data_IF_178406684109
#
_entry.id   IF_178406684109
#
_cell.length_a   1.000
_cell.length_b   1.000
_cell.length_c   1.000
_cell.angle_alpha   90.00
_cell.angle_beta   90.00
_cell.angle_gamma   90.00
#
_symmetry.space_group_name_H-M   'P 1'
#
loop_
_entity.id
_entity.type
_entity.pdbx_description
1 polymer ?
#
# COMPACT_ATOMS: atom_id res chain seq x y z
N UNK A 1 23.70 -2.04 -59.49
CA UNK A 1 21.99 -1.88 -58.76
C UNK A 1 22.28 -0.68 -58.09
N UNK A 2 20.87 -0.18 -57.83
CA UNK A 2 20.52 0.84 -57.22
C UNK A 2 19.85 -0.13 -55.71
N UNK A 3 20.37 0.01 -54.48
CA UNK A 3 20.20 -0.25 -52.81
C UNK A 3 19.41 0.59 -52.62
N UNK A 4 18.65 0.34 -51.84
CA UNK A 4 17.75 1.18 -51.27
C UNK A 4 17.61 1.04 -49.64
N UNK A 5 18.76 2.08 -48.72
CA UNK A 5 18.81 1.85 -47.14
C UNK A 5 18.24 2.45 -46.78
N UNK A 6 16.97 2.10 -45.60
CA UNK A 6 16.31 2.94 -44.63
C UNK A 6 16.90 2.75 -43.00
N UNK A 7 17.29 4.79 -43.22
CA UNK A 7 17.88 4.73 -41.69
C UNK A 7 16.50 4.82 -40.58
N UNK A 8 16.38 3.87 -39.39
CA UNK A 8 15.37 4.30 -38.50
C UNK A 8 15.94 4.84 -37.63
N UNK A 9 17.12 5.64 -37.83
CA UNK A 9 17.63 5.71 -36.14
C UNK A 9 16.58 6.73 -35.33
N UNK A 10 15.69 7.84 -36.13
CA UNK A 10 14.66 8.28 -35.15
C UNK A 10 14.03 7.20 -34.37
N UNK A 11 13.49 6.36 -35.22
CA UNK A 11 12.50 5.37 -34.58
C UNK A 11 13.49 4.60 -33.69
N UNK A 12 14.28 4.40 -33.51
CA UNK A 12 15.23 3.76 -32.05
C UNK A 12 15.82 4.77 -30.97
N UNK A 13 16.01 6.15 -31.48
CA UNK A 13 15.82 7.07 -30.01
C UNK A 13 14.69 7.20 -29.88
N UNK A 14 13.60 7.43 -30.89
CA UNK A 14 12.14 7.26 -29.97
C UNK A 14 11.91 6.08 -28.82
N UNK A 15 11.88 4.93 -29.60
CA UNK A 15 12.13 3.66 -28.68
C UNK A 15 12.60 3.89 -27.14
N UNK A 16 14.16 4.57 -27.38
CA UNK A 16 14.75 4.76 -26.46
C UNK A 16 14.44 5.42 -25.36
N UNK A 17 13.89 6.33 -25.71
CA UNK A 17 13.31 7.72 -25.03
C UNK A 17 11.67 7.12 -24.18
N UNK A 18 11.07 6.22 -24.72
CA UNK A 18 10.22 6.32 -24.49
C UNK A 18 10.08 4.50 -23.05
N UNK A 19 11.03 4.32 -23.45
CA UNK A 19 11.77 2.91 -22.42
C UNK A 19 11.91 4.00 -21.21
N UNK A 20 13.01 4.84 -22.00
CA UNK A 20 13.44 5.86 -20.17
C UNK A 20 12.77 6.43 -19.42
N UNK A 21 11.53 7.03 -20.57
CA UNK A 21 10.32 7.47 -19.74
C UNK A 21 9.26 6.29 -18.90
N UNK A 22 9.07 5.51 -19.60
CA UNK A 22 8.63 4.40 -18.49
C UNK A 22 9.41 3.67 -17.61
N UNK A 23 10.41 3.95 -17.29
CA UNK A 23 11.73 3.48 -16.35
C UNK A 23 11.45 4.62 -14.94
N UNK A 24 11.55 5.71 -16.02
CA UNK A 24 11.18 6.89 -14.78
C UNK A 24 9.81 7.17 -14.30
N UNK A 25 8.71 6.49 -14.74
CA UNK A 25 7.32 6.49 -14.53
C UNK A 25 7.19 5.13 -13.28
N UNK A 26 7.30 4.57 -13.42
CA UNK A 26 8.20 2.95 -12.57
C UNK A 26 8.83 3.25 -11.05
N UNK A 27 9.84 4.53 -11.15
CA UNK A 27 10.39 4.64 -10.24
C UNK A 27 9.35 5.57 -9.37
N UNK A 28 8.91 6.60 -10.09
CA UNK A 28 8.10 7.39 -9.14
C UNK A 28 6.57 6.86 -8.67
N UNK A 29 6.32 5.97 -9.51
CA UNK A 29 5.17 4.94 -9.00
C UNK A 29 5.33 4.40 -7.35
N UNK A 30 6.94 3.92 -7.64
CA UNK A 30 7.49 3.27 -6.07
C UNK A 30 7.42 4.10 -5.11
N UNK A 31 8.06 5.27 -5.50
CA UNK A 31 8.02 6.45 -4.70
C UNK A 31 6.53 6.79 -4.18
N UNK A 32 5.71 7.10 -5.12
CA UNK A 32 4.49 7.57 -4.18
C UNK A 32 4.02 6.42 -3.50
N UNK A 33 3.67 5.09 -3.97
CA UNK A 33 3.38 3.65 -3.00
C UNK A 33 3.85 4.11 -1.78
N UNK A 34 5.11 4.34 -1.75
CA UNK A 34 6.07 3.99 -0.01
C UNK A 34 5.77 5.70 0.36
N UNK A 35 4.62 7.11 -0.25
CA UNK A 35 4.50 7.65 0.24
C UNK A 35 2.91 7.53 0.68
N UNK A 36 2.41 7.14 0.22
CA UNK A 36 0.66 6.35 0.13
C UNK A 36 1.05 5.33 1.57
N UNK A 37 1.97 4.23 1.63
CA UNK A 37 1.43 3.10 2.32
C UNK A 37 1.97 4.02 3.67
N UNK A 38 2.85 5.13 4.18
CA UNK A 38 3.33 6.06 5.35
C UNK A 38 2.23 6.47 5.93
N UNK A 39 1.24 7.03 4.59
CA UNK A 39 -0.08 7.38 5.27
C UNK A 39 -1.00 6.66 5.95
N UNK A 40 -0.70 5.59 5.43
CA UNK A 40 -1.98 4.22 5.46
C UNK A 40 -1.56 4.16 6.93
N UNK A 41 -0.45 3.89 7.22
CA UNK A 41 0.28 3.62 8.21
C UNK A 41 0.28 4.43 9.72
N UNK A 42 0.38 5.63 9.34
CA UNK A 42 -0.08 6.87 10.11
C UNK A 42 -1.75 6.73 10.82
N UNK A 43 -2.63 6.51 9.57
CA UNK A 43 -3.78 6.31 10.09
C UNK A 43 -4.53 5.09 10.72
N UNK A 44 -3.48 4.00 10.73
CA UNK A 44 -3.35 3.02 11.13
C UNK A 44 -3.55 2.67 12.85
N UNK A 45 -2.20 3.60 12.67
CA UNK A 45 -2.10 3.83 14.25
C UNK A 45 -2.64 4.53 15.08
N UNK A 46 -3.17 5.33 14.18
CA UNK A 46 -4.55 6.87 15.00
C UNK A 46 -5.47 5.56 15.26
N UNK A 47 -6.05 4.93 14.53
CA UNK A 47 -7.00 3.80 14.34
C UNK A 47 -7.05 2.72 16.01
N UNK A 48 -5.75 2.75 15.80
CA UNK A 48 -5.11 1.74 17.09
C UNK A 48 -5.42 2.27 18.25
N UNK A 49 -4.67 3.73 18.23
CA UNK A 49 -4.85 4.04 19.41
C UNK A 49 -6.34 4.11 20.55
N UNK A 50 -7.20 4.16 19.68
CA UNK A 50 -8.45 4.36 20.05
C UNK A 50 -9.04 3.03 20.82
N UNK A 51 -8.16 2.10 21.46
CA UNK A 51 -7.98 0.69 21.80
C UNK A 51 -7.95 1.13 24.06
N UNK A 52 -7.03 2.13 23.70
CA UNK A 52 -6.40 2.73 24.82
C UNK A 52 -4.77 2.20 24.96
N UNK A 53 -4.84 2.08 26.57
CA UNK A 53 -2.88 2.00 26.70
C UNK A 53 -1.97 0.74 26.92
N UNK A 54 -3.20 -0.17 26.91
CA UNK A 54 -2.39 -1.59 26.77
C UNK A 54 -2.23 -1.61 25.35
N UNK A 55 -2.39 -1.22 24.66
CA UNK A 55 -1.78 -1.14 22.90
C UNK A 55 -0.51 -0.51 22.57
N UNK A 56 0.04 -0.34 23.29
CA UNK A 56 1.34 0.20 22.94
C UNK A 56 2.34 -0.61 22.56
N UNK A 57 2.59 -2.08 22.57
CA UNK A 57 3.38 -3.02 21.73
C UNK A 57 2.13 -3.26 20.58
N UNK A 58 1.61 -3.34 20.77
CA UNK A 58 0.18 -3.54 19.19
C UNK A 58 0.61 -1.93 18.30
N UNK A 59 0.82 -0.99 19.12
CA UNK A 59 1.28 0.42 18.33
C UNK A 59 2.50 0.50 17.62
N UNK A 60 3.19 -0.10 18.18
CA UNK A 60 4.93 -0.65 17.42
C UNK A 60 4.93 -1.70 16.54
N UNK A 61 3.76 -2.67 16.40
CA UNK A 61 3.95 -3.63 15.85
C UNK A 61 3.25 -2.95 14.35
N UNK A 62 2.80 -2.15 14.25
CA UNK A 62 2.12 -1.73 12.53
C UNK A 62 3.39 -0.87 11.92
N UNK A 63 3.77 -1.63 10.55
CA UNK A 63 4.49 -1.59 9.77
C UNK A 63 4.12 -1.06 8.46
N UNK A 64 5.06 -0.41 8.00
CA UNK A 64 4.58 -0.47 6.54
C UNK A 64 5.43 -1.30 5.60
N UNK A 65 4.85 -2.26 4.75
CA UNK A 65 5.65 -3.22 4.21
C UNK A 65 6.26 -2.44 2.55
N UNK A 66 7.68 -3.04 2.19
CA UNK A 66 8.09 -3.11 1.00
C UNK A 66 7.29 -3.01 -0.21
N UNK A 67 7.51 -2.33 -1.93
CA UNK A 67 6.64 -2.00 -2.63
C UNK A 67 6.75 -3.27 -2.80
N UNK A 68 6.05 -4.33 -3.57
CA UNK A 68 6.09 -5.61 -3.98
C UNK A 68 5.14 -5.49 -5.60
N UNK A 69 5.20 -6.89 -6.21
CA UNK A 69 4.21 -7.19 -7.12
C UNK A 69 2.76 -7.97 -7.31
N UNK A 70 1.64 -7.60 -6.72
CA UNK A 70 0.81 -8.13 -7.25
C UNK A 70 -0.18 -8.50 -7.93
N UNK A 71 -0.20 -9.37 -8.25
CA UNK A 71 -1.03 -9.47 -9.56
C UNK A 71 -0.70 -8.39 -10.64
N UNK A 72 0.42 -8.62 -10.72
CA UNK A 72 0.80 -8.06 -12.11
C UNK A 72 1.04 -6.80 -11.77
N UNK A 73 0.72 -5.97 -10.75
CA UNK A 73 0.38 -4.59 -10.55
C UNK A 73 1.63 -4.40 -9.00
N UNK A 74 2.34 -3.13 -9.16
CA UNK A 74 2.92 -2.59 -8.12
C UNK A 74 1.82 -2.63 -6.74
N UNK A 75 2.60 -2.83 -5.89
CA UNK A 75 1.64 -2.43 -4.55
C UNK A 75 2.52 -2.22 -3.23
N UNK A 76 1.79 -1.97 -1.95
CA UNK A 76 2.47 -1.69 -0.91
C UNK A 76 1.15 -2.11 0.27
N UNK A 77 1.83 -2.55 1.42
CA UNK A 77 1.05 -3.01 2.54
C UNK A 77 1.10 -2.40 3.48
N UNK A 78 0.39 -2.16 4.39
CA UNK A 78 0.89 -1.72 5.79
C UNK A 78 -0.11 -3.01 6.81
N UNK A 79 0.64 -3.38 7.94
CA UNK A 79 0.40 -4.97 8.82
C UNK A 79 1.30 -4.61 10.15
N UNK A 80 0.83 -5.81 10.54
CA UNK A 80 1.13 -5.48 11.77
C UNK A 80 1.97 -7.44 11.89
N UNK A 81 2.97 -6.95 13.21
CA UNK A 81 4.07 -8.28 13.15
C UNK A 81 3.62 -8.45 14.57
N UNK A 82 2.82 -8.25 15.61
CA UNK A 82 2.16 -8.62 16.51
C UNK A 82 1.43 -10.09 16.56
N UNK A 83 1.79 -11.08 16.86
CA UNK A 83 1.36 -12.57 17.03
C UNK A 83 -0.25 -12.80 16.91
N UNK A 84 -0.56 -11.47 17.77
CA UNK A 84 -1.61 -11.32 18.14
C UNK A 84 -2.72 -10.55 17.45
N UNK A 85 -2.28 -10.05 16.42
CA UNK A 85 -2.91 -8.67 15.48
C UNK A 85 -4.62 -9.77 15.02
N UNK A 86 -4.07 -10.73 14.62
CA UNK A 86 -5.49 -11.01 13.91
C UNK A 86 -6.99 -10.92 14.91
N UNK A 87 -6.42 -11.24 16.19
CA UNK A 87 -7.57 -11.17 16.89
C UNK A 87 -8.15 -9.54 17.33
N UNK A 88 -7.22 -8.95 17.73
CA UNK A 88 -7.55 -7.53 17.53
C UNK A 88 -8.64 -7.23 16.69
N UNK A 89 -8.27 -7.70 14.85
CA UNK A 89 -8.55 -6.91 14.10
C UNK A 89 -10.10 -7.69 14.03
N UNK A 90 -10.29 -8.95 14.22
CA UNK A 90 -11.69 -9.70 13.82
C UNK A 90 -12.33 -10.57 14.82
N UNK A 91 -11.64 -9.87 16.30
CA UNK A 91 -12.32 -10.30 17.55
C UNK A 91 -12.14 -11.79 17.92
N UNK A 92 -11.99 -12.38 19.10
CA UNK A 92 -11.95 -13.78 19.09
C UNK A 92 -12.91 -14.67 20.24
N UNK A 93 -13.36 -15.61 20.07
CA UNK A 93 -14.03 -16.81 21.12
C UNK A 93 -13.68 -16.61 22.35
N UNK A 94 -14.33 -16.41 23.32
CA UNK A 94 -14.03 -16.63 24.91
C UNK A 94 -14.11 -18.10 25.30
N UNK A 95 -13.01 -18.46 25.84
CA UNK A 95 -12.95 -19.84 26.53
C UNK A 95 -12.77 -19.97 27.55
N UNK A 96 -12.82 -21.14 28.28
CA UNK A 96 -12.97 -20.80 29.50
C UNK A 96 -11.01 -22.51 30.09
N UNK A 97 -11.06 -22.64 31.04
CA UNK A 97 -9.89 -23.56 31.49
C UNK A 97 -10.09 -24.54 30.42
N UNK A 98 -11.63 -25.00 30.82
CA UNK A 98 -12.17 -26.41 30.45
C UNK A 98 -12.18 -26.50 28.84
N UNK A 99 -11.39 -25.47 28.10
CA UNK A 99 -12.68 -25.30 26.68
C UNK A 99 -14.03 -25.17 26.12
N UNK A 100 -14.59 -24.71 26.95
CA UNK A 100 -15.76 -24.40 26.50
C UNK A 100 -16.16 -22.79 26.57
N UNK A 101 -16.62 -22.75 25.09
CA UNK A 101 -17.04 -21.31 24.69
C UNK A 101 -18.08 -20.29 26.08
N UNK A 102 -17.63 -19.40 25.85
CA UNK A 102 -18.74 -18.98 26.29
C UNK A 102 -19.07 -17.14 26.52
N UNK A 103 -18.22 -16.99 25.27
CA UNK A 103 -18.70 -15.80 24.46
C UNK A 103 -17.67 -15.38 23.37
N UNK A 104 -17.83 -14.05 22.80
CA UNK A 104 -17.02 -13.24 21.50
C UNK A 104 -16.66 -12.43 22.24
N UNK A 105 -15.67 -11.84 22.10
CA UNK A 105 -15.52 -10.86 22.41
C UNK A 105 -14.66 -10.19 20.46
N UNK A 106 -15.35 -8.85 20.45
CA UNK A 106 -15.69 -8.07 19.48
C UNK A 106 -14.10 -7.74 18.74
N UNK A 107 -14.03 -7.76 17.51
CA UNK A 107 -12.71 -7.01 17.15
C UNK A 107 -12.48 -5.52 16.75
N UNK A 108 -11.94 -4.94 16.79
CA UNK A 108 -11.79 -4.02 16.59
C UNK A 108 -11.71 -3.02 15.74
N UNK A 109 -11.00 -4.04 14.15
CA UNK A 109 -10.90 -3.42 12.77
C UNK A 109 -10.20 -2.41 13.02
N UNK A 110 -9.26 -2.10 12.96
CA UNK A 110 -8.28 -1.24 13.31
C UNK A 110 -7.61 -1.02 11.57
N UNK A 111 -7.07 -1.99 10.61
CA UNK A 111 -6.74 -2.03 9.78
C UNK A 111 -7.84 -1.65 8.63
N UNK A 112 -9.12 -2.18 8.62
CA UNK A 112 -10.26 -1.91 7.70
C UNK A 112 -10.81 -0.39 7.99
N UNK A 113 -11.33 -0.16 9.21
CA UNK A 113 -11.56 1.10 9.53
C UNK A 113 -10.30 2.29 8.77
N UNK A 114 -9.22 2.09 9.24
CA UNK A 114 -7.84 2.65 8.25
C UNK A 114 -8.07 2.85 6.99
N UNK A 115 -8.04 2.01 6.34
CA UNK A 115 -8.10 1.77 4.69
C UNK A 115 -9.48 2.39 4.11
N UNK A 116 -10.56 2.30 4.89
CA UNK A 116 -11.69 3.34 4.96
C UNK A 116 -11.67 4.86 4.46
N UNK A 117 -11.05 5.08 5.85
CA UNK A 117 -10.87 6.38 6.09
C UNK A 117 -9.80 7.19 4.70
N UNK A 118 -8.86 5.95 4.77
CA UNK A 118 -7.66 6.78 3.93
C UNK A 118 -8.26 6.67 2.33
N UNK A 119 -9.26 6.33 1.93
CA UNK A 119 -9.52 5.89 0.80
C UNK A 119 -9.77 7.05 -0.58
N UNK A 120 -10.98 7.73 0.49
CA UNK A 120 -10.81 8.94 -0.18
C UNK A 120 -9.85 9.90 -0.79
N UNK A 121 -8.78 9.84 0.33
CA UNK A 121 -7.24 10.83 0.25
C UNK A 121 -6.50 9.95 -0.93
N UNK A 122 -6.51 8.32 -0.86
CA UNK A 122 -5.91 8.24 -1.39
C UNK A 122 -6.28 8.45 -3.43
N UNK A 123 -7.62 7.95 -3.78
CA UNK A 123 -7.89 8.72 -4.60
C UNK A 123 -7.40 9.95 -5.22
N UNK A 124 -7.59 10.96 -4.38
CA UNK A 124 -7.16 12.05 -4.91
C UNK A 124 -5.34 12.28 -5.05
N UNK A 125 -4.96 11.71 -3.96
CA UNK A 125 -3.27 11.49 -4.72
C UNK A 125 -3.11 10.74 -5.93
N UNK A 126 -3.68 9.88 -5.69
CA UNK A 126 -3.32 9.23 -7.39
C UNK A 126 -4.09 10.11 -8.49
N UNK A 127 -5.09 10.70 -8.09
CA UNK A 127 -5.21 11.87 -9.47
C UNK A 127 -4.26 12.83 -9.49
N UNK A 128 -3.85 13.45 -8.27
CA UNK A 128 -2.96 14.15 -8.09
C UNK A 128 -1.35 13.87 -9.17
N UNK A 129 -1.35 12.79 -8.43
CA UNK A 129 0.05 11.89 -9.49
C UNK A 129 0.00 11.57 -10.54
N UNK A 130 -1.01 10.74 -11.09
CA UNK A 130 -1.60 11.37 -12.52
C UNK A 130 -1.40 12.60 -14.01
N UNK A 131 -2.02 13.86 -13.01
CA UNK A 131 -2.38 14.82 -13.38
C UNK A 131 -0.61 14.76 -13.93
N UNK A 132 0.09 15.22 -12.79
CA UNK A 132 1.62 15.93 -12.36
C UNK A 132 2.34 14.84 -13.60
N UNK A 133 2.23 13.41 -13.96
CA UNK A 133 2.78 12.40 -14.75
C UNK A 133 2.65 12.63 -16.47
N UNK A 134 1.20 13.34 -16.26
CA UNK A 134 0.05 13.87 -17.99
C UNK A 134 1.09 14.79 -18.25
N UNK A 135 1.70 16.03 -17.27
CA UNK A 135 1.94 17.65 -17.61
C UNK A 135 3.34 17.05 -17.73
N UNK A 136 3.90 16.12 -17.57
CA UNK A 136 5.40 15.70 -17.87
C UNK A 136 5.70 14.99 -19.27
N UNK A 137 4.74 14.61 -19.68
CA UNK A 137 4.66 14.03 -21.12
C UNK A 137 4.39 14.84 -21.88
#
# INVERSE_FOLDING_TARGET
>A
MASQVFDVSELDNFARSMSRTAQSIQKKQKSFLRKEGTKLKTRTVREARKIGKKSGKYLKSIKRGKVYTYDGALAIRTYSAAPHAHLIENGHRMVTHDGQEVGFVRGYHVFENAGKDFEPQYQRDVEDFLDEEVEQL
#
